data_IF_796502216669
#
_entry.id   IF_796502216669
#
_cell.length_a   1.000
_cell.length_b   1.000
_cell.length_c   1.000
_cell.angle_alpha   90.00
_cell.angle_beta   90.00
_cell.angle_gamma   90.00
#
_symmetry.space_group_name_H-M   'P 1'
#
loop_
_entity.id
_entity.type
_entity.pdbx_description
1 polymer ?
#
# COMPACT_ATOMS: atom_id res chain seq x y z
N UNK A 1 23.98 28.33 8.48
CA UNK A 1 23.14 28.24 9.64
C UNK A 1 22.33 26.94 9.77
N UNK A 2 22.11 27.13 11.19
CA UNK A 2 21.28 25.80 11.79
C UNK A 2 19.73 25.54 11.36
N UNK A 3 19.09 25.34 10.45
CA UNK A 3 18.20 24.85 10.01
C UNK A 3 17.14 24.27 10.99
N UNK A 4 15.74 24.80 11.84
CA UNK A 4 14.97 24.43 12.51
C UNK A 4 14.78 23.36 12.42
N UNK A 5 14.49 22.32 14.04
CA UNK A 5 13.89 21.17 13.47
C UNK A 5 12.81 20.84 12.71
N UNK A 6 11.80 22.40 12.60
CA UNK A 6 10.56 22.38 11.77
C UNK A 6 11.25 22.60 10.48
N UNK A 7 12.36 22.79 10.03
CA UNK A 7 12.90 23.19 8.75
C UNK A 7 13.10 21.59 8.14
N UNK A 8 13.52 20.71 9.10
CA UNK A 8 13.59 19.53 8.44
C UNK A 8 12.23 18.56 8.34
N UNK A 9 11.06 18.97 8.76
CA UNK A 9 10.07 18.59 8.62
C UNK A 9 9.12 19.50 7.85
N UNK A 10 9.52 20.78 7.45
CA UNK A 10 8.33 21.78 6.31
C UNK A 10 9.33 21.52 4.57
N UNK A 11 10.37 20.27 4.57
CA UNK A 11 10.12 19.94 2.97
C UNK A 11 9.14 19.52 3.23
N UNK A 12 7.74 19.66 3.47
CA UNK A 12 6.79 18.99 2.55
C UNK A 12 6.57 17.95 1.95
N UNK A 13 6.71 16.55 2.49
CA UNK A 13 6.67 15.41 1.33
C UNK A 13 5.98 15.51 0.25
N UNK A 14 6.32 14.67 -0.75
CA UNK A 14 5.10 14.77 -2.05
C UNK A 14 3.80 13.90 -1.15
N UNK A 15 4.11 12.65 -0.15
CA UNK A 15 3.20 12.29 -0.05
C UNK A 15 2.06 12.71 1.23
N UNK A 16 2.98 13.74 1.72
CA UNK A 16 1.65 14.33 2.83
C UNK A 16 0.86 15.69 1.49
N UNK A 17 1.80 16.49 0.99
CA UNK A 17 1.03 17.59 -0.45
C UNK A 17 0.07 16.59 -0.92
N UNK A 18 -0.09 15.22 -1.48
CA UNK A 18 -0.95 14.55 -1.95
C UNK A 18 -1.97 14.25 -1.14
N UNK A 19 -1.55 14.05 0.31
CA UNK A 19 -2.87 13.83 1.45
C UNK A 19 -3.72 14.56 1.86
N UNK A 20 -3.17 16.23 1.46
CA UNK A 20 -3.97 17.33 1.61
C UNK A 20 -4.64 17.96 0.49
N UNK A 21 -3.88 17.57 -0.64
CA UNK A 21 -5.06 17.42 -2.35
C UNK A 21 -5.67 15.88 -2.10
N UNK A 22 -5.29 14.78 -1.93
CA UNK A 22 -6.84 13.89 -1.49
C UNK A 22 -7.86 14.48 -0.75
N UNK A 23 -7.39 14.81 0.29
CA UNK A 23 -8.55 15.54 1.56
C UNK A 23 -9.70 16.61 0.52
N UNK A 24 -8.98 17.40 -0.12
CA UNK A 24 -9.77 18.44 -0.90
C UNK A 24 -10.12 18.11 -2.00
N UNK A 25 -10.88 16.92 -2.69
CA UNK A 25 -11.17 15.73 -3.77
C UNK A 25 -10.24 15.89 -4.89
N UNK A 26 -9.07 16.90 -4.83
CA UNK A 26 -8.23 17.28 -6.02
C UNK A 26 -7.69 15.60 -6.57
N UNK A 27 -8.47 14.65 -6.54
CA UNK A 27 -7.58 13.34 -6.64
C UNK A 27 -6.75 12.80 -8.07
N UNK A 28 -7.16 13.85 -9.12
CA UNK A 28 -6.26 13.50 -9.88
C UNK A 28 -4.65 14.02 -9.89
N UNK A 29 -4.25 15.14 -9.02
CA UNK A 29 -2.95 16.07 -8.42
C UNK A 29 -2.48 15.11 -7.29
N UNK A 30 -3.46 14.53 -6.51
CA UNK A 30 -2.93 13.57 -5.24
C UNK A 30 -2.76 12.04 -6.01
N UNK A 31 -2.87 11.27 -7.17
CA UNK A 31 -2.71 10.22 -7.58
C UNK A 31 -1.14 10.45 -7.97
N UNK A 32 -1.37 11.48 -8.68
CA UNK A 32 0.02 11.78 -9.71
C UNK A 32 1.56 12.29 -8.73
N UNK A 33 1.45 13.06 -7.33
CA UNK A 33 2.24 13.07 -6.23
C UNK A 33 2.78 12.10 -5.45
N UNK A 34 1.26 11.18 -5.46
CA UNK A 34 1.64 9.47 -4.83
C UNK A 34 2.85 8.77 -5.75
N UNK A 35 2.09 8.64 -6.98
CA UNK A 35 2.95 7.64 -8.42
C UNK A 35 4.93 8.47 -8.11
N UNK A 36 4.75 9.95 -8.36
CA UNK A 36 6.30 10.02 -7.70
C UNK A 36 7.09 9.82 -6.71
N UNK A 37 6.20 9.81 -5.60
CA UNK A 37 6.73 9.70 -3.89
C UNK A 37 6.93 8.40 -4.33
N UNK A 38 6.15 7.33 -4.60
CA UNK A 38 6.15 5.88 -4.48
C UNK A 38 7.72 5.67 -5.21
N UNK A 39 7.87 5.61 -5.96
CA UNK A 39 9.21 5.85 -7.08
C UNK A 39 10.44 6.21 -6.64
N UNK A 40 10.07 7.56 -5.73
CA UNK A 40 11.70 8.36 -5.18
C UNK A 40 12.04 7.28 -3.86
N UNK A 41 10.65 6.79 -3.04
CA UNK A 41 11.23 5.98 -2.36
C UNK A 41 11.72 4.52 -1.93
N UNK A 42 11.61 3.94 -3.15
CA UNK A 42 12.19 2.92 -3.94
C UNK A 42 13.57 2.61 -3.20
N UNK A 43 14.11 3.65 -3.47
CA UNK A 43 15.64 3.80 -3.13
C UNK A 43 16.13 3.88 -1.57
N UNK A 44 15.38 4.57 -0.95
CA UNK A 44 15.35 5.23 0.58
C UNK A 44 14.52 4.46 1.45
N UNK A 45 13.32 3.84 1.03
CA UNK A 45 12.13 3.48 2.39
C UNK A 45 11.34 2.15 1.41
N UNK A 46 11.13 1.45 0.73
CA UNK A 46 10.37 0.25 0.78
C UNK A 46 9.17 0.12 1.40
N UNK A 47 8.56 0.66 2.86
CA UNK A 47 7.43 0.69 3.14
C UNK A 47 7.03 1.92 2.70
N UNK A 48 7.58 2.85 2.52
CA UNK A 48 7.01 4.37 2.40
C UNK A 48 6.38 4.42 0.93
N UNK A 49 7.46 3.78 0.08
CA UNK A 49 7.10 3.50 -1.95
C UNK A 49 5.93 2.39 -1.76
N UNK A 50 5.56 1.40 -0.69
CA UNK A 50 4.14 0.71 -0.80
C UNK A 50 3.26 1.15 -0.44
N UNK A 51 3.48 2.49 0.57
CA UNK A 51 2.03 3.16 1.45
C UNK A 51 1.73 4.38 -0.09
N UNK A 52 2.71 4.61 -0.64
CA UNK A 52 2.60 6.09 -1.51
C UNK A 52 1.69 5.48 -2.67
N UNK A 53 2.17 3.70 -3.40
CA UNK A 53 2.05 3.35 -4.35
C UNK A 53 0.24 3.01 -4.38
N UNK A 54 0.06 2.35 -2.49
CA UNK A 54 -1.48 1.93 -2.10
C UNK A 54 -1.92 3.29 -2.42
N UNK A 55 -1.75 4.25 -1.63
CA UNK A 55 -2.92 5.87 -2.10
C UNK A 55 -2.95 6.09 -3.00
N UNK A 56 -2.34 5.93 -4.00
CA UNK A 56 -2.26 6.26 -5.72
C UNK A 56 -3.21 5.39 -5.95
N UNK A 57 -3.19 3.62 -6.07
CA UNK A 57 -4.28 3.48 -6.51
C UNK A 57 -6.10 3.41 -5.96
N UNK A 58 -5.87 3.88 -4.62
CA UNK A 58 -6.98 4.24 -4.08
C UNK A 58 -7.80 5.52 -4.42
N UNK A 59 -6.58 6.52 -4.60
CA UNK A 59 -6.95 7.71 -5.78
C UNK A 59 -7.51 7.12 -7.14
N UNK A 60 -6.77 6.80 -7.96
CA UNK A 60 -7.46 6.12 -9.08
C UNK A 60 -8.69 5.36 -9.22
N UNK A 61 -9.04 4.57 -8.40
CA UNK A 61 -9.99 3.72 -7.69
C UNK A 61 -11.11 4.68 -7.93
N UNK A 62 -10.82 5.88 -6.97
CA UNK A 62 -12.16 6.63 -6.66
C UNK A 62 -12.54 7.65 -8.34
N UNK A 63 -11.45 7.65 -8.96
CA UNK A 63 -11.59 8.59 -10.05
C UNK A 63 -12.38 7.13 -11.24
N UNK A 64 -12.42 5.89 -10.79
CA UNK A 64 -13.20 5.21 -11.72
C UNK A 64 -11.84 4.72 -13.13
N UNK A 65 -10.58 5.11 -12.94
CA UNK A 65 -9.60 5.03 -14.21
C UNK A 65 -9.46 3.32 -14.24
N UNK A 66 -9.57 2.74 -15.26
CA UNK A 66 -9.77 1.69 -15.97
C UNK A 66 -8.32 0.89 -14.84
N UNK A 67 -6.69 1.35 -14.95
CA UNK A 67 -6.01 1.07 -14.78
C UNK A 67 -5.99 0.91 -13.40
N UNK A 68 -6.60 1.13 -12.41
CA UNK A 68 -6.53 1.31 -10.97
C UNK A 68 -6.38 -0.35 -10.08
N UNK A 69 -6.67 -1.12 -10.96
CA UNK A 69 -6.31 -2.83 -10.44
C UNK A 69 -5.06 -2.69 -10.44
N UNK A 70 -3.98 -2.41 -11.73
CA UNK A 70 -2.77 -2.28 -12.18
C UNK A 70 -1.65 -1.95 -10.92
N UNK A 71 -2.62 -0.70 -10.17
CA UNK A 71 -1.77 -0.25 -9.24
C UNK A 71 -2.24 -0.76 -8.02
N UNK A 72 -2.76 -1.56 -7.44
CA UNK A 72 -3.50 -2.12 -6.82
C UNK A 72 -2.04 -3.34 -6.72
N UNK A 73 -2.29 -3.83 -8.20
CA UNK A 73 -0.95 -4.82 -8.12
C UNK A 73 0.53 -4.52 -7.55
N UNK A 74 0.44 -3.83 -8.01
CA UNK A 74 2.05 -2.77 -7.80
C UNK A 74 2.07 -2.73 -6.52
N UNK A 75 1.47 -2.00 -5.99
CA UNK A 75 1.74 -1.97 -4.53
C UNK A 75 1.58 -3.01 -3.36
N UNK A 76 0.93 -4.30 -3.80
CA UNK A 76 1.03 -5.45 -3.78
C UNK A 76 2.49 -6.26 -3.33
N UNK A 77 3.20 -6.21 -5.03
CA UNK A 77 4.21 -6.55 -4.84
C UNK A 77 5.08 -5.64 -4.00
N UNK A 78 5.33 -4.23 -4.00
CA UNK A 78 5.98 -3.32 -3.09
C UNK A 78 5.70 -3.63 -1.74
N UNK A 79 5.23 -4.43 -1.12
CA UNK A 79 4.22 -4.52 0.08
C UNK A 79 5.54 -6.05 0.56
N UNK A 80 5.24 -6.78 -0.68
CA UNK A 80 6.03 -8.21 -0.22
C UNK A 80 7.58 -7.77 -0.39
N UNK A 81 8.00 -7.16 -1.17
CA UNK A 81 9.50 -6.71 -1.66
C UNK A 81 10.02 -6.53 0.20
N UNK A 82 9.12 -5.23 0.56
CA UNK A 82 9.23 -4.44 2.05
C UNK A 82 9.19 -5.84 2.93
N UNK A 83 8.10 -7.00 2.93
CA UNK A 83 8.08 -7.73 3.54
C UNK A 83 9.39 -8.79 3.89
N UNK A 84 9.59 -9.30 2.80
CA UNK A 84 10.93 -10.00 2.55
C UNK A 84 12.26 -8.89 2.62
N UNK A 85 11.92 -7.62 2.90
CA UNK A 85 13.37 -7.65 3.04
C UNK A 85 13.86 -7.26 4.38
N UNK A 86 12.97 -7.51 5.11
CA UNK A 86 12.78 -6.81 7.18
C UNK A 86 12.56 -8.39 7.75
N UNK A 87 12.31 -9.19 7.08
CA UNK A 87 12.24 -10.51 7.46
C UNK A 87 12.63 -11.03 8.78
N UNK A 88 14.23 -10.87 8.68
CA UNK A 88 15.16 -11.13 9.71
C UNK A 88 14.82 -10.23 10.34
N UNK A 89 14.66 -8.96 10.71
CA UNK A 89 15.11 -8.00 11.85
C UNK A 89 13.55 -7.97 12.36
N UNK A 90 12.51 -8.06 11.87
CA UNK A 90 11.17 -7.83 11.92
C UNK A 90 10.04 -8.48 11.89
N UNK A 91 9.73 -10.02 12.18
CA UNK A 91 8.92 -10.69 11.44
C UNK A 91 7.47 -10.66 11.41
N UNK A 92 7.23 -9.47 12.83
CA UNK A 92 5.83 -9.23 12.93
C UNK A 92 5.44 -8.11 11.74
N UNK A 93 6.68 -6.97 11.32
CA UNK A 93 6.49 -5.94 10.53
C UNK A 93 6.32 -6.73 9.08
N UNK A 94 6.77 -8.00 8.53
CA UNK A 94 7.38 -8.80 7.59
C UNK A 94 5.77 -9.08 7.44
N UNK A 95 4.99 -9.74 8.45
CA UNK A 95 3.86 -10.31 8.44
C UNK A 95 2.80 -9.70 8.30
N UNK A 96 2.79 -7.96 9.12
CA UNK A 96 1.88 -6.54 8.35
C UNK A 96 1.87 -6.62 7.22
N UNK A 97 3.20 -6.73 6.30
CA UNK A 97 3.52 -6.21 5.20
C UNK A 97 2.96 -7.12 3.71
N UNK A 98 3.13 -8.44 4.09
CA UNK A 98 2.38 -9.44 3.51
C UNK A 98 0.57 -9.74 3.80
N UNK A 99 0.44 -9.44 5.09
CA UNK A 99 -1.36 -9.03 5.10
C UNK A 99 -1.88 -7.87 4.15
N UNK A 100 -0.78 -6.93 4.15
CA UNK A 100 -1.09 -5.70 3.33
C UNK A 100 -1.12 -5.77 1.79
N UNK A 101 0.14 -6.74 1.04
CA UNK A 101 0.05 -6.81 0.04
C UNK A 101 -1.21 -8.09 -0.15
N UNK A 102 -1.61 -8.42 0.11
CA UNK A 102 -2.73 -9.57 0.43
C UNK A 102 -4.24 -8.49 0.12
N UNK A 103 -4.56 -7.60 0.54
CA UNK A 103 -5.44 -6.67 0.41
C UNK A 103 -4.73 -6.21 -0.17
N UNK A 104 -4.20 -5.59 -1.13
CA UNK A 104 -3.67 -4.95 -2.48
C UNK A 104 -3.84 -5.81 -3.52
N UNK A 105 -3.12 -7.15 -3.28
CA UNK A 105 -3.95 -8.32 -4.62
C UNK A 105 -5.30 -8.28 -4.51
N UNK A 106 -6.13 -8.88 -3.56
CA UNK A 106 -7.94 -8.49 -3.43
C UNK A 106 -8.09 -7.47 -4.11
N UNK A 107 -7.75 -6.36 -3.93
CA UNK A 107 -8.30 -5.20 -4.98
C UNK A 107 -7.99 -5.02 -6.19
N UNK A 108 -7.18 -5.92 -6.39
CA UNK A 108 -6.57 -6.00 -7.81
C UNK A 108 -6.97 -6.86 -8.69
N UNK A 109 -8.09 -7.96 -8.16
CA UNK A 109 -8.92 -9.30 -8.56
C UNK A 109 -8.15 -10.43 -8.65
N UNK A 110 -6.65 -10.47 -7.70
CA UNK A 110 -5.55 -11.35 -8.11
C UNK A 110 -5.62 -12.61 -6.75
N UNK A 111 -6.52 -13.21 -6.83
CA UNK A 111 -6.62 -13.89 -5.90
C UNK A 111 -5.69 -14.86 -5.34
N UNK A 112 -4.81 -15.16 -6.37
CA UNK A 112 -3.90 -16.38 -6.21
C UNK A 112 -2.98 -15.59 -5.60
N UNK A 113 -2.74 -14.62 -5.78
CA UNK A 113 -1.49 -13.95 -5.45
C UNK A 113 -1.88 -13.12 -3.89
N UNK A 114 -2.84 -12.85 -3.97
CA UNK A 114 -3.90 -12.84 -2.57
C UNK A 114 -3.48 -13.97 -1.37
N UNK A 115 -3.94 -14.86 -2.00
CA UNK A 115 -3.80 -15.97 -1.15
C UNK A 115 -2.63 -16.47 -0.66
N UNK A 116 -1.49 -16.29 -1.32
CA UNK A 116 -0.01 -16.29 -1.37
C UNK A 116 0.64 -15.41 0.00
N UNK A 117 0.23 -14.22 -0.55
CA UNK A 117 0.86 -13.58 0.22
C UNK A 117 0.19 -13.73 2.04
N UNK A 118 -1.21 -13.95 2.04
CA UNK A 118 -2.08 -14.27 3.14
C UNK A 118 -1.01 -15.70 3.62
N UNK A 119 -0.56 -16.78 3.01
CA UNK A 119 0.14 -18.10 3.76
C UNK A 119 1.26 -17.75 3.88
N UNK A 120 1.81 -16.68 3.36
CA UNK A 120 3.53 -16.31 4.06
C UNK A 120 3.19 -15.67 5.14
N UNK A 121 2.05 -14.91 5.68
CA UNK A 121 1.87 -14.15 7.32
C UNK A 121 1.67 -14.75 7.72
N UNK A 122 0.51 -15.67 7.64
CA UNK A 122 0.31 -16.89 8.52
C UNK A 122 0.89 -17.79 9.13
N UNK A 123 2.30 -18.10 8.21
CA UNK A 123 3.02 -19.13 7.96
C UNK A 123 4.15 -18.58 9.13
N UNK A 124 4.46 -17.20 9.22
CA UNK A 124 5.45 -16.37 9.62
C UNK A 124 5.13 -16.12 11.17
N UNK A 125 3.75 -15.81 11.18
CA UNK A 125 3.19 -15.77 12.78
C UNK A 125 3.09 -16.79 13.39
N UNK A 126 2.98 -18.18 12.91
CA UNK A 126 2.85 -19.23 13.58
C UNK A 126 3.90 -19.83 14.15
N UNK A 127 5.22 -19.24 13.37
CA UNK A 127 6.68 -19.72 13.59
C UNK A 127 7.05 -18.25 14.85
N UNK A 128 6.77 -17.46 14.63
CA UNK A 128 6.73 -16.39 15.84
C UNK A 128 6.38 -16.90 16.85
N UNK A 129 4.91 -17.68 17.00
CA UNK A 129 4.49 -17.94 17.99
C UNK A 129 3.35 -16.96 18.49
N UNK A 130 2.74 -16.35 17.46
CA UNK A 130 1.33 -15.81 17.86
C UNK A 130 0.22 -16.25 17.15
N UNK A 131 -0.50 -16.67 18.28
CA UNK A 131 -2.06 -17.62 18.27
C UNK A 131 -2.57 -16.41 17.19
N UNK A 132 -2.57 -17.09 15.91
CA UNK A 132 -3.33 -16.08 14.83
C UNK A 132 -4.79 -15.67 15.18
N UNK A 133 -5.23 -15.03 15.51
CA UNK A 133 -6.72 -14.50 15.57
C UNK A 133 -7.04 -14.56 14.28
N UNK A 134 -8.20 -15.11 13.74
CA UNK A 134 -8.22 -15.29 12.20
C UNK A 134 -8.77 -13.31 11.68
N UNK A 135 -7.90 -13.47 10.57
CA UNK A 135 -8.14 -11.85 10.23
C UNK A 135 -9.30 -12.13 9.38
N UNK A 136 -10.21 -10.89 9.76
CA UNK A 136 -11.64 -10.60 8.83
C UNK A 136 -11.08 -9.06 7.95
N UNK A 137 -11.32 -9.33 6.82
CA UNK A 137 -11.45 -8.07 5.88
C UNK A 137 -12.63 -7.03 6.10
N UNK A 138 -11.76 -5.76 6.37
CA UNK A 138 -12.50 -4.62 7.02
C UNK A 138 -13.65 -3.87 5.90
N UNK A 139 -13.13 -4.05 5.03
CA UNK A 139 -13.54 -3.46 3.67
C UNK A 139 -14.30 -4.72 2.89
N UNK A 140 -15.90 -4.61 1.89
CA UNK A 140 -16.06 -5.62 0.89
C UNK A 140 -15.37 -5.39 -0.33
N UNK A 141 -14.74 -6.45 -0.59
CA UNK A 141 -14.15 -6.77 -2.05
C UNK A 141 -14.47 -5.59 -3.27
N UNK A 142 -14.09 -4.83 -3.75
CA UNK A 142 -14.20 -4.35 -5.25
C UNK A 142 -15.02 -4.91 -6.06
N UNK A 143 -16.06 -4.75 -6.24
CA UNK A 143 -17.33 -5.55 -7.80
C UNK A 143 -16.89 -4.28 -8.49
N UNK A 144 -16.79 -4.22 -9.83
CA UNK A 144 -17.28 -3.26 -10.69
C UNK A 144 -19.19 -3.26 -11.09
N UNK A 145 -19.62 -2.27 -11.26
CA UNK A 145 -20.56 -2.31 -11.60
C UNK A 145 -21.15 -2.47 -13.26
N UNK A 146 -21.89 -3.65 -13.00
CA UNK A 146 -22.30 -4.36 -14.13
C UNK A 146 -23.55 -3.57 -14.87
N UNK A 147 -23.31 -2.71 -15.87
CA UNK A 147 -23.94 -1.94 -16.75
C UNK A 147 -25.40 -1.63 -16.02
N UNK A 148 -26.03 -0.56 -16.09
CA UNK A 148 -26.96 0.30 -16.36
C UNK A 148 -27.14 0.07 -17.84
N UNK A 149 -27.40 -0.69 -18.64
CA UNK A 149 -28.57 -0.23 -19.84
C UNK A 149 -29.88 -0.17 -19.71
#
# INVERSE_FOLDING_TARGET
MSGSWADKISGESKWFKASQLEKQGKLEEALNLYLEEAKEQEARSLALSALSMLSAAKCAAKLGKEHASEYFKEAGKRYEKYGDSIISVSPNSSAWAYKMASRCYNWAGDQEAADNALRKAESLLEKVGEKAEKYFPLFKQYRPKKGEK
#
